data_IF_817907606352
#
_entry.id   IF_817907606352
#
_cell.length_a   1.000
_cell.length_b   1.000
_cell.length_c   1.000
_cell.angle_alpha   90.00
_cell.angle_beta   90.00
_cell.angle_gamma   90.00
#
_symmetry.space_group_name_H-M   'P 1'
#
loop_
_entity.id
_entity.type
_entity.pdbx_description
1 polymer ?
#
# COMPACT_ATOMS: atom_id res chain seq x y z
N UNK A 1 11.48 11.89 -23.11
CA UNK A 1 10.06 11.88 -22.42
C UNK A 1 10.28 11.28 -21.45
N UNK A 2 9.90 12.40 -20.26
CA UNK A 2 9.10 11.97 -18.92
C UNK A 2 8.20 11.47 -18.49
N UNK A 3 7.97 10.53 -18.04
CA UNK A 3 7.22 9.40 -17.69
C UNK A 3 7.03 9.60 -15.77
N UNK A 4 6.03 10.07 -15.97
CA UNK A 4 5.40 10.37 -14.56
C UNK A 4 4.08 8.70 -14.05
N UNK A 5 4.88 8.34 -12.79
CA UNK A 5 3.86 7.66 -11.95
C UNK A 5 3.39 8.24 -10.81
N UNK A 6 1.84 7.91 -11.11
CA UNK A 6 0.77 8.83 -9.84
C UNK A 6 0.80 7.52 -8.79
N UNK A 7 1.05 7.73 -7.94
CA UNK A 7 1.12 6.64 -6.56
C UNK A 7 -0.41 6.92 -5.97
N UNK A 8 -1.47 6.33 -5.67
CA UNK A 8 -2.35 5.99 -4.90
C UNK A 8 -2.08 5.60 -3.32
N UNK A 9 -1.97 6.48 -2.40
CA UNK A 9 -1.89 5.52 -1.11
C UNK A 9 -2.96 4.69 -0.76
N UNK A 10 -2.45 3.15 -0.66
CA UNK A 10 -2.92 2.15 -0.41
C UNK A 10 -3.39 1.02 -1.66
N UNK A 11 -3.49 1.70 -2.70
CA UNK A 11 -3.66 1.18 -4.02
C UNK A 11 -2.17 0.12 -4.38
N UNK A 12 -2.42 -0.94 -3.50
CA UNK A 12 -1.13 -1.88 -3.78
C UNK A 12 -1.40 -2.81 -5.05
N UNK A 13 -2.49 -2.78 -5.59
CA UNK A 13 -2.90 -3.82 -6.52
C UNK A 13 -3.20 -3.10 -8.18
N UNK A 14 -2.70 -1.63 -8.24
CA UNK A 14 -2.79 -0.87 -9.37
C UNK A 14 -4.39 -0.66 -10.19
N UNK A 15 -5.00 -0.63 -8.68
CA UNK A 15 -6.68 -0.81 -9.44
C UNK A 15 -7.04 0.72 -9.24
N UNK A 16 -6.34 1.89 -8.91
CA UNK A 16 -6.78 3.01 -8.98
C UNK A 16 -7.17 2.97 -7.25
N UNK A 17 -7.72 2.15 -6.79
CA UNK A 17 -8.33 2.55 -4.76
C UNK A 17 -7.66 0.76 -4.24
N UNK A 18 -7.92 1.48 -2.96
CA UNK A 18 -7.54 0.64 -2.07
C UNK A 18 -8.61 -0.61 -1.94
N UNK A 19 -8.23 -1.72 -2.01
CA UNK A 19 -8.97 -3.10 -2.73
C UNK A 19 -8.46 -4.21 -1.49
N UNK A 20 -8.99 -5.48 -1.53
CA UNK A 20 -8.81 -6.40 -0.73
C UNK A 20 -7.16 -7.26 -1.14
N UNK A 21 -7.12 -7.09 -2.62
CA UNK A 21 -6.24 -8.13 -3.15
C UNK A 21 -5.03 -7.59 -3.03
N UNK A 22 -5.17 -5.44 -3.10
CA UNK A 22 -4.07 -5.06 -2.49
C UNK A 22 -3.54 -5.28 -1.09
N UNK A 23 -4.03 -5.61 -0.50
CA UNK A 23 -4.44 -6.11 1.29
C UNK A 23 -3.32 -7.52 1.30
N UNK A 24 -4.23 -8.17 0.46
CA UNK A 24 -3.34 -9.69 0.37
C UNK A 24 -2.22 -9.62 -0.45
N UNK A 25 -1.81 -8.87 -1.11
CA UNK A 25 -0.21 -8.61 -1.60
C UNK A 25 0.66 -8.14 -0.53
N UNK A 26 0.10 -7.13 0.49
CA UNK A 26 0.82 -6.66 1.13
C UNK A 26 1.34 -7.77 2.25
N UNK A 27 0.01 -8.91 3.01
CA UNK A 27 0.41 -10.45 3.30
C UNK A 27 1.55 -11.15 2.65
N UNK A 28 1.06 -10.74 2.09
CA UNK A 28 2.14 -12.12 0.95
C UNK A 28 3.75 -11.50 1.04
N UNK A 29 3.83 -10.27 0.69
CA UNK A 29 5.15 -9.76 1.29
C UNK A 29 5.73 -9.57 2.35
N UNK A 30 4.78 -8.99 3.76
CA UNK A 30 5.62 -9.40 4.84
C UNK A 30 5.87 -10.83 5.07
N UNK A 31 5.33 -11.73 4.35
CA UNK A 31 5.53 -13.37 4.59
C UNK A 31 6.78 -13.42 3.94
N UNK A 32 7.14 -12.78 2.83
CA UNK A 32 8.23 -13.03 1.99
C UNK A 32 7.73 -13.97 1.16
N UNK A 33 6.64 -14.08 0.85
CA UNK A 33 6.26 -15.25 -0.61
C UNK A 33 5.91 -14.44 -1.87
N UNK A 34 6.08 -12.78 -1.34
CA UNK A 34 6.25 -11.98 -2.71
C UNK A 34 7.34 -10.45 -2.69
N UNK A 35 7.54 -9.72 -3.39
CA UNK A 35 8.21 -8.96 -3.04
C UNK A 35 7.44 -7.59 -4.34
N UNK A 36 7.27 -6.41 -3.58
CA UNK A 36 6.74 -5.52 -4.21
C UNK A 36 7.68 -4.68 -4.57
N UNK A 37 7.80 -3.98 -5.71
CA UNK A 37 8.16 -3.15 -6.37
C UNK A 37 7.56 -1.85 -6.36
N UNK A 38 8.61 -0.86 -6.48
CA UNK A 38 8.21 0.61 -7.20
C UNK A 38 6.79 0.41 -8.25
N UNK A 39 5.45 1.18 -8.62
CA UNK A 39 5.40 1.78 -7.39
C UNK A 39 4.67 1.32 -6.42
N UNK A 40 4.19 0.16 -6.48
CA UNK A 40 3.18 -0.85 -5.31
C UNK A 40 4.01 -0.56 -4.04
N UNK A 41 5.26 -0.51 -4.16
CA UNK A 41 6.13 -0.73 -2.55
C UNK A 41 5.91 0.72 -2.55
N UNK A 42 6.10 1.77 -2.38
CA UNK A 42 5.37 3.00 -2.26
C UNK A 42 3.61 3.00 -2.12
N UNK A 43 3.05 3.20 -2.74
CA UNK A 43 1.43 2.50 -2.54
C UNK A 43 1.26 1.56 -1.16
N UNK A 44 2.27 0.68 -0.62
CA UNK A 44 2.20 -0.12 0.46
C UNK A 44 2.57 1.05 1.77
N UNK A 45 3.30 1.62 1.72
CA UNK A 45 3.80 2.29 2.75
C UNK A 45 3.19 3.62 2.92
N UNK A 46 1.62 2.93 3.71
CA UNK A 46 0.49 3.94 3.88
C UNK A 46 0.99 5.37 5.20
N UNK A 47 2.09 5.13 5.98
CA UNK A 47 2.45 5.71 6.93
C UNK A 47 3.62 6.59 7.00
N UNK A 48 4.38 6.11 5.45
CA UNK A 48 5.51 7.00 4.89
C UNK A 48 6.44 7.06 5.36
N UNK A 49 7.11 6.21 6.39
CA UNK A 49 8.12 5.98 7.18
C UNK A 49 9.26 5.49 5.54
N UNK A 50 9.00 5.03 4.50
CA UNK A 50 10.01 4.38 3.46
C UNK A 50 10.15 2.52 3.92
N UNK A 51 8.68 2.19 4.47
CA UNK A 51 9.24 1.04 4.96
C UNK A 51 7.56 -0.23 5.11
N UNK A 52 7.71 -0.87 4.47
CA UNK A 52 6.40 -1.89 4.10
C UNK A 52 6.33 -2.47 5.43
N UNK A 53 5.82 -2.04 6.50
CA UNK A 53 5.73 -2.70 7.91
C UNK A 53 4.12 -3.54 8.28
N UNK A 54 4.39 -4.15 9.44
CA UNK A 54 3.33 -4.46 9.92
C UNK A 54 2.51 -3.55 10.21
N UNK A 55 2.51 -2.35 10.49
CA UNK A 55 2.18 -1.16 11.01
C UNK A 55 1.22 -0.28 9.77
N UNK A 56 1.55 -0.67 8.57
CA UNK A 56 0.76 -0.29 6.81
C UNK A 56 0.12 -1.51 7.22
N UNK A 57 0.35 -2.19 7.02
CA UNK A 57 -1.51 -3.34 7.11
C UNK A 57 -1.95 -3.09 8.17
N UNK A 58 -1.88 -2.84 9.74
CA UNK A 58 -2.91 -2.89 10.65
C UNK A 58 -3.80 -1.27 10.33
N UNK A 59 -2.98 -0.39 9.52
CA UNK A 59 -3.63 0.84 9.00
C UNK A 59 -4.77 0.27 7.85
N UNK A 60 -4.31 0.03 6.82
CA UNK A 60 -4.74 -0.75 5.55
C UNK A 60 -5.84 -1.58 6.05
N UNK A 61 -5.74 -2.67 7.38
CA UNK A 61 -6.91 -3.48 7.38
C UNK A 61 -8.00 -2.13 8.57
N UNK A 62 -7.72 -1.49 9.74
CA UNK A 62 -8.48 -0.67 9.86
C UNK A 62 -9.25 0.20 8.97
N UNK A 63 -8.80 0.47 8.08
CA UNK A 63 -9.34 1.73 6.65
C UNK A 63 -10.74 0.66 5.86
N UNK A 64 -10.38 -0.92 5.91
CA UNK A 64 -10.63 -1.91 4.95
C UNK A 64 -12.32 -2.26 6.04
N UNK A 65 -11.99 -1.92 7.42
CA UNK A 65 -12.51 -2.55 8.47
C UNK A 65 -14.02 -1.30 8.87
N UNK A 66 -13.70 -0.25 7.70
CA UNK A 66 -14.58 1.35 8.54
C UNK A 66 -14.01 1.71 9.52
N UNK A 67 -13.07 1.62 10.61
CA UNK A 67 -12.41 2.18 11.66
C UNK A 67 -11.26 3.08 11.62
N UNK A 68 -10.68 3.35 10.66
CA UNK A 68 -9.81 4.12 10.44
C UNK A 68 -9.74 4.52 8.98
N UNK A 69 -8.78 6.34 8.81
CA UNK A 69 -8.64 6.54 7.68
C UNK A 69 -7.14 6.82 7.01
N UNK A 70 -6.76 6.19 6.11
CA UNK A 70 -5.43 6.32 5.46
C UNK A 70 -5.37 7.95 4.59
N UNK A 71 -4.29 8.42 5.19
CA UNK A 71 -4.04 9.78 4.77
C UNK A 71 -3.07 9.56 3.54
N UNK A 72 -3.37 10.32 2.11
CA UNK A 72 -2.76 10.38 1.10
C UNK A 72 -1.13 11.00 1.15
N UNK A 73 -0.20 10.14 1.33
CA UNK A 73 1.25 10.22 1.10
C UNK A 73 1.92 10.72 -0.54
N UNK A 74 2.41 11.81 -0.24
CA UNK A 74 3.45 11.93 -1.03
C UNK A 74 4.96 11.40 -1.01
N UNK A 75 5.29 11.08 -2.27
CA UNK A 75 6.56 9.79 -2.67
C UNK A 75 7.02 10.24 -3.87
#
# INVERSE_FOLDING_TARGET
MQELTIVVTGDVAGSGTLSLTGFIRMRAHLLGKQVLNDPYASAADVNGDGKISLTDFVQVKAHLLGKGTITAQTH
#
